data_IF_548125416366
#
_entry.id   IF_548125416366
#
_cell.length_a   1.000
_cell.length_b   1.000
_cell.length_c   1.000
_cell.angle_alpha   90.00
_cell.angle_beta   90.00
_cell.angle_gamma   90.00
#
_symmetry.space_group_name_H-M   'P 1'
#
loop_
_entity.id
_entity.type
_entity.pdbx_description
1 polymer ?
#
# COMPACT_ATOMS: atom_id res chain seq x y z
N UNK A 1 29.71 9.78 1.38
CA UNK A 1 30.42 8.01 1.22
C UNK A 1 29.51 6.85 1.13
N UNK A 2 29.79 6.72 -0.33
CA UNK A 2 28.91 5.49 -0.47
C UNK A 2 29.23 3.78 -0.20
N UNK A 3 28.47 3.61 -0.38
CA UNK A 3 28.70 2.10 0.27
C UNK A 3 28.07 1.39 -1.26
N UNK A 4 28.70 0.35 -1.88
CA UNK A 4 27.94 -0.37 -2.37
C UNK A 4 27.98 -2.38 -2.13
N UNK A 5 26.67 -2.66 -2.42
CA UNK A 5 26.77 -4.30 -1.99
C UNK A 5 26.76 -5.02 -2.92
N UNK A 6 27.87 -5.49 -3.25
CA UNK A 6 27.81 -6.67 -4.44
C UNK A 6 27.57 -8.23 -3.88
N UNK A 7 26.46 -8.70 -4.59
CA UNK A 7 26.04 -9.76 -4.07
C UNK A 7 26.79 -10.68 -5.07
N UNK A 8 26.87 -12.28 -4.71
CA UNK A 8 27.50 -12.81 -5.84
C UNK A 8 26.16 -13.46 -6.46
N UNK A 9 26.37 -14.16 -7.84
CA UNK A 9 25.30 -14.33 -8.73
C UNK A 9 24.74 -15.08 -8.38
N UNK A 10 24.93 -15.70 -7.98
CA UNK A 10 23.77 -17.46 -7.36
C UNK A 10 23.33 -16.96 -6.48
N UNK A 11 23.71 -16.04 -5.47
CA UNK A 11 22.44 -15.44 -4.59
C UNK A 11 21.80 -14.69 -5.20
N UNK A 12 21.85 -14.12 -6.34
CA UNK A 12 20.66 -13.33 -6.85
C UNK A 12 19.65 -14.17 -7.73
N UNK A 13 20.33 -15.09 -8.62
CA UNK A 13 19.60 -16.28 -9.38
C UNK A 13 19.13 -17.36 -8.47
N UNK A 14 19.44 -17.27 -7.36
CA UNK A 14 18.46 -18.16 -6.44
C UNK A 14 17.42 -17.48 -5.80
N UNK A 15 17.49 -16.47 -5.72
CA UNK A 15 16.71 -15.58 -5.25
C UNK A 15 15.31 -15.29 -5.99
N UNK A 16 15.84 -15.29 -7.88
CA UNK A 16 14.96 -14.59 -9.03
C UNK A 16 14.24 -16.62 -8.55
N UNK A 17 14.79 -17.93 -8.58
CA UNK A 17 14.20 -18.80 -8.44
C UNK A 17 12.94 -19.21 -7.60
N UNK A 18 13.33 -18.75 -6.64
CA UNK A 18 12.14 -18.36 -5.45
C UNK A 18 11.22 -17.69 -5.69
N UNK A 19 11.60 -16.83 -5.87
CA UNK A 19 10.47 -15.98 -6.42
C UNK A 19 9.44 -16.37 -7.67
N UNK A 20 10.09 -16.81 -8.55
CA UNK A 20 9.30 -17.95 -9.59
C UNK A 20 8.36 -18.91 -9.45
N UNK A 21 8.66 -19.77 -8.43
CA UNK A 21 8.55 -21.06 -8.45
C UNK A 21 6.99 -20.55 -7.39
N UNK A 22 6.88 -19.13 -6.13
CA UNK A 22 6.45 -18.66 -5.67
C UNK A 22 5.06 -17.89 -6.49
N UNK A 23 5.21 -17.66 -7.64
CA UNK A 23 4.51 -16.67 -8.43
C UNK A 23 3.65 -17.93 -9.30
N UNK A 24 4.63 -19.46 -9.58
CA UNK A 24 3.43 -20.16 -10.21
C UNK A 24 2.42 -21.19 -9.20
N UNK A 25 2.66 -20.98 -7.88
CA UNK A 25 2.12 -21.66 -7.24
C UNK A 25 0.74 -20.73 -6.48
N UNK A 26 0.84 -19.63 -6.99
CA UNK A 26 0.21 -18.78 -6.79
C UNK A 26 -1.46 -18.68 -7.79
N UNK A 27 -2.75 -18.86 -7.36
CA UNK A 27 -3.88 -18.92 -7.97
C UNK A 27 -4.30 -18.15 -8.75
N UNK A 28 -4.20 -18.19 -10.69
CA UNK A 28 -4.52 -17.31 -11.32
C UNK A 28 -5.51 -16.51 -11.36
N UNK A 29 -6.52 -16.27 -10.32
CA UNK A 29 -7.49 -15.71 -9.87
C UNK A 29 -6.82 -14.58 -9.17
N UNK A 30 -6.01 -14.86 -8.82
CA UNK A 30 -5.22 -13.51 -7.96
C UNK A 30 -4.21 -12.38 -9.00
N UNK A 31 -4.36 -12.66 -9.63
CA UNK A 31 -3.67 -12.18 -11.11
C UNK A 31 -4.81 -11.64 -12.07
N UNK A 32 -5.88 -11.33 -11.59
CA UNK A 32 -7.06 -10.69 -12.28
C UNK A 32 -6.33 -9.51 -12.71
N UNK A 33 -7.15 -8.94 -13.63
CA UNK A 33 -6.96 -7.25 -14.15
C UNK A 33 -8.56 -6.85 -13.33
N UNK A 34 -7.95 -5.60 -12.14
CA UNK A 34 -9.14 -5.33 -12.03
C UNK A 34 -9.80 -4.43 -12.23
N UNK A 35 -11.17 -4.65 -12.55
CA UNK A 35 -12.52 -3.80 -13.16
C UNK A 35 -11.90 -2.05 -13.02
N UNK A 36 -12.76 -0.90 -13.92
CA UNK A 36 -12.69 0.28 -14.12
C UNK A 36 -12.93 0.57 -12.18
N UNK A 37 -14.13 -0.15 -11.96
CA UNK A 37 -15.00 0.25 -10.56
C UNK A 37 -14.58 0.31 -9.56
N UNK A 38 -13.43 -0.52 -9.56
CA UNK A 38 -12.62 -1.07 -8.20
C UNK A 38 -11.37 -0.49 -8.21
N UNK A 39 -10.94 0.48 -9.22
CA UNK A 39 -10.16 1.24 -9.50
C UNK A 39 -10.81 2.41 -9.15
N UNK A 40 -11.80 3.08 -9.56
CA UNK A 40 -12.39 3.99 -8.99
C UNK A 40 -12.75 3.93 -7.00
N UNK A 41 -13.22 2.71 -7.02
CA UNK A 41 -13.06 2.68 -5.54
C UNK A 41 -11.56 2.57 -5.06
N UNK A 42 -10.94 2.02 -5.05
CA UNK A 42 -9.46 2.31 -4.75
C UNK A 42 -9.11 3.59 -4.45
N UNK A 43 -9.27 4.37 -5.31
CA UNK A 43 -8.64 5.49 -5.15
C UNK A 43 -9.93 6.35 -4.68
N UNK A 44 -10.78 6.55 -4.77
CA UNK A 44 -11.97 7.06 -3.99
C UNK A 44 -11.52 7.29 -2.48
N UNK A 45 -10.91 5.32 -2.10
CA UNK A 45 -10.12 5.21 -0.54
C UNK A 45 -9.52 5.94 0.02
N UNK A 46 -8.49 6.53 -0.52
CA UNK A 46 -7.57 7.52 -0.04
C UNK A 46 -7.89 9.19 -0.22
N UNK A 47 -8.77 9.37 -1.27
CA UNK A 47 -9.50 10.53 -1.96
C UNK A 47 -10.37 11.16 -0.68
N UNK A 48 -11.54 10.16 -0.22
CA UNK A 48 -12.72 10.40 0.33
C UNK A 48 -12.64 10.41 2.40
N UNK A 49 -11.09 9.89 2.72
CA UNK A 49 -10.75 10.12 3.83
C UNK A 49 -9.83 11.41 4.36
N UNK A 50 -10.57 12.10 4.26
CA UNK A 50 -9.70 13.75 4.57
C UNK A 50 -10.71 13.69 5.79
N UNK A 51 -9.97 13.87 6.49
CA UNK A 51 -10.48 14.03 8.27
C UNK A 51 -10.27 15.71 8.54
N UNK A 52 -10.41 16.16 9.33
CA UNK A 52 -10.24 17.50 9.82
C UNK A 52 -8.79 18.24 10.15
N UNK A 53 -7.92 16.89 10.60
CA UNK A 53 -6.62 17.04 10.71
C UNK A 53 -5.45 16.54 9.73
N UNK A 54 -6.03 15.71 8.58
CA UNK A 54 -5.18 15.60 7.36
C UNK A 54 -6.04 14.10 6.98
N UNK A 55 -5.03 13.03 6.36
CA UNK A 55 -5.31 12.26 5.79
C UNK A 55 -5.00 10.89 6.14
N UNK A 56 -5.97 10.10 6.30
CA UNK A 56 -5.72 8.25 6.53
C UNK A 56 -4.89 7.61 5.94
N UNK A 57 -3.65 7.03 6.14
CA UNK A 57 -3.35 6.62 5.41
C UNK A 57 -3.12 4.96 5.51
N UNK A 58 -4.35 4.31 5.70
CA UNK A 58 -5.09 2.98 6.01
C UNK A 58 -4.69 2.42 5.09
N UNK A 59 -4.29 0.71 4.83
CA UNK A 59 -4.59 0.10 3.77
C UNK A 59 -6.30 0.06 2.88
N UNK A 60 -6.23 -0.59 2.21
CA UNK A 60 -7.89 0.06 1.34
C UNK A 60 -8.30 -1.46 1.67
N UNK A 61 -9.54 -1.21 1.92
CA UNK A 61 -10.45 -2.65 2.22
C UNK A 61 -10.05 -2.86 4.14
N UNK A 62 -9.78 -2.26 4.51
CA UNK A 62 -9.59 -2.76 6.30
C UNK A 62 -10.51 -1.64 7.11
N UNK A 63 -11.49 -1.88 8.12
CA UNK A 63 -12.05 -1.67 8.80
C UNK A 63 -11.55 -1.09 9.76
N UNK A 64 -11.46 0.67 10.14
CA UNK A 64 -10.77 1.24 11.67
C UNK A 64 -11.71 0.74 12.98
N UNK A 65 -10.51 0.75 13.65
CA UNK A 65 -11.02 -0.09 14.95
C UNK A 65 -11.56 1.46 15.64
N UNK A 66 -11.26 2.57 15.48
CA UNK A 66 -11.61 3.52 16.03
C UNK A 66 -12.68 4.00 15.33
N UNK A 67 -13.80 3.46 14.78
CA UNK A 67 -14.84 3.73 13.70
C UNK A 67 -15.66 5.15 13.29
N UNK A 68 -14.96 5.77 14.73
CA UNK A 68 -14.99 7.69 13.77
C UNK A 68 -13.54 8.30 14.04
N UNK A 69 -12.93 7.75 15.52
CA UNK A 69 -11.92 8.71 16.08
C UNK A 69 -10.58 8.27 15.20
N UNK A 70 -10.20 8.76 13.62
CA UNK A 70 -9.13 8.48 12.73
C UNK A 70 -7.97 9.49 13.48
N UNK A 71 -8.75 10.54 14.13
CA UNK A 71 -7.23 11.53 14.73
C UNK A 71 -6.39 10.68 15.48
N UNK A 72 -6.91 9.85 16.13
CA UNK A 72 -5.60 8.69 17.32
C UNK A 72 -4.82 7.85 16.74
N UNK A 73 -5.55 7.49 15.21
CA UNK A 73 -4.41 6.18 14.87
C UNK A 73 -3.33 6.58 14.16
N UNK A 74 -2.33 5.73 14.72
CA UNK A 74 -1.55 5.49 14.22
C UNK A 74 -1.44 5.85 12.47
N UNK A 75 -1.97 5.77 11.51
CA UNK A 75 -2.02 6.02 9.89
C UNK A 75 -2.13 7.47 9.66
N UNK A 76 -2.96 8.38 10.43
CA UNK A 76 -2.98 9.53 10.34
C UNK A 76 -1.72 10.40 9.73
N UNK A 77 -1.68 11.20 8.94
CA UNK A 77 -0.60 12.07 8.32
C UNK A 77 -1.54 13.63 8.20
N UNK A 78 -1.31 14.06 8.98
CA UNK A 78 -1.69 15.54 9.01
C UNK A 78 -1.16 16.35 8.43
N UNK A 79 -2.43 17.22 8.21
CA UNK A 79 -1.72 18.23 6.56
C UNK A 79 -0.78 19.52 7.58
N UNK A 80 -0.58 20.04 6.39
CA UNK A 80 0.39 21.17 6.55
C UNK A 80 -0.42 22.21 7.09
N UNK A 81 -0.16 23.05 8.01
CA UNK A 81 -1.24 24.56 8.66
C UNK A 81 -1.64 25.02 7.50
N UNK A 82 -1.26 25.58 6.49
CA UNK A 82 -1.74 26.47 5.08
C UNK A 82 -1.71 25.19 3.94
N UNK A 83 -2.36 23.83 4.39
CA UNK A 83 -2.66 23.62 2.99
C UNK A 83 -4.47 23.12 2.82
N UNK A 84 -5.24 24.19 2.07
CA UNK A 84 -6.67 24.26 1.92
C UNK A 84 -7.12 22.43 1.98
N UNK A 85 -8.50 22.66 2.72
CA UNK A 85 -8.76 21.43 2.65
C UNK A 85 -9.79 21.20 1.35
#
# INVERSE_FOLDING_TARGET
MGYNAIYPTDAIEAHRAFIARRRSLRPSEEYRTPTNEEWDAFLAHFEKRKLSLGTCARSFGTSCIHEHACVRCSPLRPSRPNEAV
#
